data_IF_899906942782
#
_entry.id   IF_899906942782
#
_cell.length_a   1.000
_cell.length_b   1.000
_cell.length_c   1.000
_cell.angle_alpha   90.00
_cell.angle_beta   90.00
_cell.angle_gamma   90.00
#
_symmetry.space_group_name_H-M   'P 1'
#
loop_
_entity.id
_entity.type
_entity.pdbx_description
1 polymer ?
#
# COMPACT_ATOMS: atom_id res chain seq x y z
N UNK A 1 -22.48 -20.58 -40.53
CA UNK A 1 -22.59 -20.30 -39.04
C UNK A 1 -20.98 -20.02 -38.35
N UNK A 2 -20.69 -18.95 -37.82
CA UNK A 2 -19.52 -18.91 -36.99
C UNK A 2 -20.32 -18.08 -35.73
N UNK A 3 -19.60 -19.60 -34.71
CA UNK A 3 -19.86 -19.43 -32.97
C UNK A 3 -18.49 -18.36 -32.90
N UNK A 4 -18.87 -17.21 -32.09
CA UNK A 4 -18.29 -16.54 -31.65
C UNK A 4 -18.08 -17.11 -30.44
N UNK A 5 -17.05 -17.33 -29.33
CA UNK A 5 -17.16 -17.26 -28.17
C UNK A 5 -17.02 -16.18 -26.99
N UNK A 6 -18.01 -16.34 -25.78
CA UNK A 6 -18.54 -15.24 -25.08
C UNK A 6 -17.48 -14.18 -24.57
N UNK A 7 -17.83 -13.13 -24.06
CA UNK A 7 -17.41 -11.55 -23.49
C UNK A 7 -17.11 -12.38 -22.32
N UNK A 8 -15.84 -12.94 -22.09
CA UNK A 8 -15.28 -13.33 -20.36
C UNK A 8 -15.57 -11.65 -20.00
N UNK A 9 -16.47 -12.13 -18.50
CA UNK A 9 -16.09 -10.70 -17.60
C UNK A 9 -15.35 -9.95 -17.67
N UNK A 10 -14.47 -8.41 -17.64
CA UNK A 10 -14.14 -7.63 -17.07
C UNK A 10 -14.33 -7.75 -15.57
N UNK A 11 -15.01 -8.62 -14.56
CA UNK A 11 -14.77 -8.51 -13.09
C UNK A 11 -12.80 -8.47 -12.77
N UNK A 12 -12.64 -7.32 -12.92
CA UNK A 12 -11.50 -6.82 -12.63
C UNK A 12 -11.05 -6.82 -11.28
N UNK A 13 -11.97 -7.92 -10.43
CA UNK A 13 -11.28 -8.02 -9.21
C UNK A 13 -10.03 -7.58 -8.83
N UNK A 14 -9.79 -6.60 -8.83
CA UNK A 14 -8.59 -5.62 -8.18
C UNK A 14 -8.52 -6.01 -6.94
N UNK A 15 -7.57 -7.30 -6.82
CA UNK A 15 -7.33 -7.83 -5.45
C UNK A 15 -7.03 -6.99 -4.53
N UNK A 16 -7.30 -6.84 -3.21
CA UNK A 16 -6.93 -6.40 -2.03
C UNK A 16 -5.81 -5.61 -2.02
N UNK A 17 -4.29 -6.66 -2.47
CA UNK A 17 -2.98 -6.34 -2.73
C UNK A 17 -2.89 -5.03 -3.96
N UNK A 18 -3.46 -5.31 -4.83
CA UNK A 18 -3.01 -4.15 -6.34
C UNK A 18 -3.65 -2.91 -5.69
N UNK A 19 -4.57 -2.33 -5.07
CA UNK A 19 -5.10 -1.21 -4.39
C UNK A 19 -4.52 -0.83 -3.41
N UNK A 20 -3.25 -1.63 -2.51
CA UNK A 20 -2.27 -1.65 -1.16
C UNK A 20 -1.05 -0.89 -1.84
N UNK A 21 -0.42 -1.59 -3.10
CA UNK A 21 1.02 -1.35 -3.70
C UNK A 21 0.45 0.58 -3.99
N UNK A 22 -0.51 0.41 -4.57
CA UNK A 22 -0.42 2.34 -5.22
C UNK A 22 -0.78 2.98 -4.00
N UNK A 23 -1.34 3.12 -2.91
CA UNK A 23 -1.23 3.26 -1.75
C UNK A 23 -0.18 3.44 -1.11
N UNK A 24 0.94 2.73 -1.02
CA UNK A 24 2.00 2.98 -0.43
C UNK A 24 3.28 3.61 -1.26
N UNK A 25 2.48 3.83 -2.52
CA UNK A 25 3.52 4.14 -3.73
C UNK A 25 3.05 5.68 -3.26
N UNK A 26 1.57 6.50 -3.07
CA UNK A 26 1.35 7.41 -2.54
C UNK A 26 2.11 7.90 -1.61
N UNK A 27 1.81 7.25 -0.24
CA UNK A 27 2.20 7.37 0.86
C UNK A 27 4.34 7.47 0.66
N UNK A 28 4.65 7.14 0.20
CA UNK A 28 6.13 7.00 -0.18
C UNK A 28 5.95 8.21 -0.31
N UNK A 29 6.07 8.67 -1.87
CA UNK A 29 5.99 9.82 -2.51
C UNK A 29 5.72 11.46 -1.24
N UNK A 30 4.52 10.99 -0.78
CA UNK A 30 4.28 12.10 0.40
C UNK A 30 5.28 11.70 1.55
N UNK A 31 5.86 11.16 1.88
CA UNK A 31 6.64 11.33 2.77
C UNK A 31 8.48 11.79 2.47
N UNK A 32 8.40 11.01 0.89
CA UNK A 32 9.73 11.72 0.16
C UNK A 32 9.43 13.60 0.38
N UNK A 33 8.48 13.79 -0.04
CA UNK A 33 7.89 15.17 0.15
C UNK A 33 8.64 15.91 0.90
N UNK A 34 8.18 15.59 2.52
CA UNK A 34 8.33 15.73 3.94
C UNK A 34 9.82 15.76 4.22
N UNK A 35 11.07 15.34 3.25
CA UNK A 35 11.91 15.36 3.90
C UNK A 35 12.76 13.83 3.94
N UNK A 36 12.03 12.79 3.94
CA UNK A 36 12.05 11.72 4.72
C UNK A 36 12.64 11.05 3.33
N UNK A 37 14.10 10.25 3.82
CA UNK A 37 14.85 9.15 3.17
C UNK A 37 14.30 7.96 2.53
N UNK A 38 13.79 7.64 1.57
CA UNK A 38 13.32 6.03 1.02
C UNK A 38 14.47 5.46 1.45
N UNK A 39 14.06 4.13 2.29
CA UNK A 39 15.18 3.07 2.47
C UNK A 39 14.75 1.61 1.62
N UNK A 40 13.29 1.26 2.01
CA UNK A 40 12.62 0.07 1.79
C UNK A 40 11.33 0.20 1.41
N UNK A 41 10.62 -0.76 0.53
CA UNK A 41 9.29 -0.77 0.63
C UNK A 41 8.97 -2.52 0.97
N UNK A 42 7.59 -3.14 1.06
CA UNK A 42 7.08 -4.25 1.06
C UNK A 42 8.24 -4.94 1.71
N UNK A 43 8.84 -5.15 3.28
CA UNK A 43 10.14 -5.51 3.50
C UNK A 43 9.20 -6.75 4.24
N UNK A 44 9.57 -8.10 4.03
CA UNK A 44 9.19 -9.38 4.76
C UNK A 44 10.44 -10.10 5.40
N UNK A 45 9.95 -10.53 6.65
CA UNK A 45 10.89 -10.35 7.26
C UNK A 45 10.10 -12.11 8.60
N UNK A 46 11.22 -13.22 8.47
CA UNK A 46 10.63 -13.92 9.31
C UNK A 46 9.58 -13.64 10.48
N UNK A 47 9.53 -12.55 10.84
CA UNK A 47 8.65 -11.88 12.45
C UNK A 47 7.38 -10.83 12.03
N UNK A 48 7.06 -10.85 10.68
CA UNK A 48 6.25 -9.77 10.21
C UNK A 48 6.20 -9.63 8.54
N UNK A 49 5.35 -8.17 8.57
CA UNK A 49 5.99 -7.75 6.84
C UNK A 49 6.02 -5.94 7.53
N UNK A 50 6.45 -5.64 6.79
CA UNK A 50 6.43 -3.78 7.04
C UNK A 50 6.52 -2.88 5.27
N UNK A 51 5.58 -2.32 5.51
CA UNK A 51 5.14 -1.66 4.21
C UNK A 51 6.12 -0.44 3.63
N UNK A 52 6.32 -0.01 4.76
CA UNK A 52 7.64 1.40 4.08
C UNK A 52 8.53 1.18 5.25
N UNK A 53 9.77 1.30 4.85
CA UNK A 53 10.91 1.55 5.29
C UNK A 53 11.46 3.17 5.26
N UNK A 54 11.51 3.70 6.27
CA UNK A 54 11.87 5.68 5.79
C UNK A 54 13.15 6.05 6.52
N UNK A 55 13.93 6.97 6.43
CA UNK A 55 15.38 7.58 7.42
C UNK A 55 14.84 8.72 7.35
N UNK A 56 14.47 9.75 8.71
CA UNK A 56 14.79 11.09 8.89
C UNK A 56 16.27 11.67 9.81
N UNK A 57 16.83 12.07 9.01
CA UNK A 57 18.13 11.93 9.08
C UNK A 57 19.21 10.74 9.81
N UNK A 58 18.85 10.71 11.18
CA UNK A 58 19.61 9.52 11.82
C UNK A 58 18.24 8.80 12.98
N UNK A 59 17.18 9.06 12.52
CA UNK A 59 16.30 8.18 12.71
C UNK A 59 15.68 7.33 11.43
N UNK A 60 15.17 5.92 11.75
CA UNK A 60 14.99 5.02 10.89
C UNK A 60 13.32 5.07 11.65
N UNK A 61 12.40 5.07 10.63
CA UNK A 61 10.98 5.10 11.01
C UNK A 61 10.45 4.14 9.77
N UNK A 62 10.06 3.69 10.76
CA UNK A 62 8.62 2.21 10.00
C UNK A 62 7.22 2.85 10.15
N UNK A 63 6.52 2.36 8.60
CA UNK A 63 5.31 3.00 9.05
C UNK A 63 4.78 1.46 7.65
N UNK A 64 3.36 1.91 9.14
CA UNK A 64 2.56 0.82 7.69
C UNK A 64 1.12 1.27 7.09
N UNK A 65 0.87 1.38 5.87
CA UNK A 65 0.36 1.99 4.87
C UNK A 65 -1.05 1.48 5.16
N UNK A 66 -2.47 1.52 5.74
CA UNK A 66 -3.79 1.09 5.91
C UNK A 66 -4.69 2.41 5.22
N UNK A 67 -4.88 1.73 3.95
CA UNK A 67 -5.46 1.85 3.12
C UNK A 67 -7.53 1.85 3.84
N UNK A 68 -8.26 3.30 4.43
CA UNK A 68 -9.78 3.01 4.94
C UNK A 68 -10.17 3.62 3.91
N UNK A 69 -11.73 2.52 3.09
CA UNK A 69 -12.12 3.15 2.30
C UNK A 69 -13.53 4.19 3.04
N UNK A 70 -14.04 3.96 4.31
CA UNK A 70 -14.81 4.82 4.92
C UNK A 70 -13.90 5.06 6.40
N UNK A 71 -13.85 6.40 6.81
CA UNK A 71 -13.86 6.96 7.98
C UNK A 71 -14.48 6.74 9.04
N UNK A 72 -15.68 5.99 9.00
CA UNK A 72 -16.45 5.84 10.15
C UNK A 72 -15.99 4.97 11.32
N UNK A 73 -15.06 4.58 11.37
CA UNK A 73 -14.37 3.45 12.81
C UNK A 73 -12.97 3.91 13.07
N UNK A 74 -12.80 3.97 14.71
CA UNK A 74 -11.44 3.41 14.57
C UNK A 74 -10.40 5.00 15.31
N UNK A 75 -10.66 5.68 15.47
CA UNK A 75 -9.86 6.57 16.73
C UNK A 75 -9.76 5.51 17.91
N UNK A 76 -8.96 4.71 18.10
CA UNK A 76 -7.97 4.08 19.19
C UNK A 76 -6.81 3.86 19.16
N UNK A 77 -6.56 5.19 20.07
CA UNK A 77 -5.30 4.65 21.02
C UNK A 77 -4.55 6.44 21.62
N UNK A 78 -5.57 6.55 22.69
CA UNK A 78 -4.98 7.17 23.93
C UNK A 78 -4.52 6.53 24.68
#
# INVERSE_FOLDING_TARGET
MAQIPARGDCSRQLTRKQAGDAWEAAARRWLESKGLRFIAANVRERGGEIDLIMRDGKTTVFVEVRYRRSGLYGGAAA
#
